data_IF_170941184430
#
_entry.id   IF_170941184430
#
_cell.length_a   1.000
_cell.length_b   1.000
_cell.length_c   1.000
_cell.angle_alpha   90.00
_cell.angle_beta   90.00
_cell.angle_gamma   90.00
#
_symmetry.space_group_name_H-M   'P 1'
#
loop_
_entity.id
_entity.type
_entity.pdbx_description
1 polymer ?
#
# COMPACT_ATOMS: atom_id res chain seq x y z
N UNK A 1 4.27 -20.62 -1.06
CA UNK A 1 3.36 -19.45 -0.31
C UNK A 1 4.37 -19.01 0.93
N UNK A 2 4.78 -19.96 2.02
CA UNK A 2 6.00 -19.13 2.62
C UNK A 2 6.72 -18.30 2.59
N UNK A 3 7.59 -18.26 1.56
CA UNK A 3 8.35 -17.10 0.81
C UNK A 3 7.94 -15.87 0.37
N UNK A 4 6.28 -15.76 -0.13
CA UNK A 4 5.43 -15.10 -0.36
C UNK A 4 5.03 -14.06 0.41
N UNK A 5 4.87 -14.84 1.53
CA UNK A 5 4.23 -14.22 3.17
C UNK A 5 5.16 -13.70 3.52
N UNK A 6 6.78 -14.01 3.98
CA UNK A 6 7.73 -13.82 4.67
C UNK A 6 7.84 -11.87 4.04
N UNK A 7 7.93 -12.32 2.27
CA UNK A 7 8.20 -10.68 1.40
C UNK A 7 7.24 -9.77 1.87
N UNK A 8 5.91 -9.87 1.48
CA UNK A 8 5.06 -9.06 2.88
C UNK A 8 4.95 -8.85 3.77
N UNK A 9 5.79 -9.81 4.46
CA UNK A 9 5.66 -9.16 6.27
C UNK A 9 7.20 -8.38 6.50
N UNK A 10 7.39 -8.66 5.82
CA UNK A 10 9.33 -8.12 5.89
C UNK A 10 9.41 -6.50 5.01
N UNK A 11 7.91 -5.80 4.30
CA UNK A 11 8.07 -4.68 3.77
C UNK A 11 6.78 -4.38 4.31
N UNK A 12 5.79 -4.86 4.99
CA UNK A 12 4.69 -4.10 6.28
C UNK A 12 5.61 -4.06 7.39
N UNK A 13 7.16 -4.55 8.17
CA UNK A 13 7.62 -4.36 9.46
C UNK A 13 8.64 -2.65 8.75
N UNK A 14 9.13 -3.09 7.51
CA UNK A 14 10.20 -2.27 7.48
C UNK A 14 9.32 -1.01 7.16
N UNK A 15 8.49 -0.78 6.63
CA UNK A 15 7.41 0.71 6.45
C UNK A 15 6.85 1.14 7.85
N UNK A 16 6.44 -0.14 8.64
CA UNK A 16 6.23 -0.06 10.26
C UNK A 16 6.64 0.92 11.14
N UNK A 17 8.32 0.57 10.92
CA UNK A 17 9.54 1.33 11.63
C UNK A 17 10.25 2.60 10.96
N UNK A 18 10.25 2.39 9.57
CA UNK A 18 10.84 3.95 8.95
C UNK A 18 9.54 4.79 8.92
N UNK A 19 7.99 4.36 8.40
CA UNK A 19 7.18 6.09 8.80
C UNK A 19 7.37 6.98 9.45
N UNK A 20 7.67 6.33 10.64
CA UNK A 20 7.78 7.74 11.51
C UNK A 20 8.54 8.37 11.73
N UNK A 21 9.80 7.72 11.12
CA UNK A 21 10.74 8.70 10.91
C UNK A 21 10.77 9.79 9.52
N UNK A 22 10.20 8.73 8.61
CA UNK A 22 10.16 9.82 7.18
C UNK A 22 9.00 10.38 7.24
N UNK A 23 7.52 10.52 7.97
CA UNK A 23 6.46 11.13 7.91
C UNK A 23 6.61 12.84 8.06
N UNK A 24 7.44 13.16 9.04
CA UNK A 24 7.91 14.71 9.09
C UNK A 24 8.25 15.47 7.80
N UNK A 25 9.59 14.68 7.27
CA UNK A 25 10.22 15.05 6.10
C UNK A 25 9.30 14.72 4.88
N UNK A 26 8.37 13.74 5.04
CA UNK A 26 7.39 14.40 3.87
C UNK A 26 5.99 15.04 4.19
N UNK A 27 5.77 15.33 5.19
CA UNK A 27 4.50 16.27 5.42
C UNK A 27 3.36 15.62 6.03
N UNK A 28 3.44 14.49 6.25
CA UNK A 28 2.12 13.21 6.40
C UNK A 28 1.64 13.63 7.36
N UNK A 29 0.87 14.90 7.49
CA UNK A 29 0.32 15.75 8.42
C UNK A 29 -1.49 16.52 7.81
N UNK A 30 -1.72 15.40 6.75
CA UNK A 30 -2.66 15.84 6.28
C UNK A 30 -3.47 15.02 5.34
N UNK A 31 -4.67 15.01 5.22
CA UNK A 31 -5.89 13.41 4.90
C UNK A 31 -5.04 13.36 3.14
N UNK A 32 -5.04 14.26 2.63
CA UNK A 32 -4.55 13.94 1.26
C UNK A 32 -2.99 12.94 0.92
N UNK A 33 -2.09 14.13 1.64
CA UNK A 33 -1.01 12.66 1.96
C UNK A 33 -1.37 11.63 2.29
N UNK A 34 -2.08 11.39 3.13
CA UNK A 34 -1.97 9.85 3.82
C UNK A 34 -2.72 9.05 2.73
N UNK A 35 -3.46 9.60 1.94
CA UNK A 35 -4.28 8.73 0.66
C UNK A 35 -2.96 8.90 -0.33
N UNK A 36 -2.60 9.35 -0.62
CA UNK A 36 -0.92 9.27 -1.53
C UNK A 36 -0.25 8.07 -0.44
N UNK A 37 0.04 8.29 0.18
CA UNK A 37 0.94 7.04 1.41
C UNK A 37 0.55 5.58 0.90
N UNK A 38 -0.80 6.05 1.15
CA UNK A 38 -1.61 4.50 1.47
C UNK A 38 -1.80 3.98 -0.18
N UNK A 39 -1.48 4.92 -0.83
CA UNK A 39 -1.91 4.10 -2.39
C UNK A 39 -0.22 3.58 -2.70
N UNK A 40 0.66 4.33 -2.76
CA UNK A 40 1.61 4.29 -3.17
C UNK A 40 2.73 3.39 -2.32
N UNK A 41 2.73 2.97 -1.09
CA UNK A 41 2.87 1.71 -0.38
C UNK A 41 2.47 0.58 -0.29
N UNK A 42 1.36 0.45 -0.68
CA UNK A 42 0.36 -0.72 -0.60
C UNK A 42 0.39 -1.74 0.26
N UNK A 43 0.69 -1.81 0.98
CA UNK A 43 0.36 -2.54 2.78
C UNK A 43 -0.39 -2.12 3.66
N UNK A 44 -1.58 -2.53 3.57
CA UNK A 44 -2.61 -2.19 4.63
C UNK A 44 -2.06 -1.78 5.63
N UNK A 45 -1.35 -3.07 6.52
CA UNK A 45 -0.66 -3.61 7.75
C UNK A 45 0.17 -2.05 7.79
N UNK A 46 0.88 -2.18 7.03
CA UNK A 46 2.21 -1.33 7.15
C UNK A 46 1.73 0.25 7.25
N UNK A 47 1.22 0.26 6.13
CA UNK A 47 0.24 2.01 6.15
C UNK A 47 -0.36 2.28 7.60
N UNK A 48 -1.26 1.07 7.81
CA UNK A 48 -1.73 1.32 9.12
C UNK A 48 -1.16 1.27 10.33
N UNK A 49 -0.03 0.79 10.36
CA UNK A 49 0.81 0.45 11.94
C UNK A 49 1.96 1.93 11.85
N UNK A 50 2.56 2.33 10.38
CA UNK A 50 3.43 3.77 10.49
C UNK A 50 2.26 4.72 10.63
N UNK A 51 1.15 4.97 10.14
CA UNK A 51 0.04 6.04 10.59
C UNK A 51 -0.47 6.01 11.89
N UNK A 52 -0.62 4.92 12.27
CA UNK A 52 -1.16 5.03 13.67
C UNK A 52 0.12 5.62 14.74
N UNK A 53 1.52 5.72 14.34
CA UNK A 53 2.56 6.00 14.85
C UNK A 53 2.99 6.94 14.68
N UNK A 54 2.24 7.72 13.50
CA UNK A 54 2.47 9.35 13.83
C UNK A 54 1.75 10.17 14.09
N UNK A 55 0.09 9.59 13.45
CA UNK A 55 -1.16 10.56 13.57
C UNK A 55 -2.13 9.15 13.47
N UNK A 56 -2.86 8.99 14.33
CA UNK A 56 -4.21 7.98 14.44
C UNK A 56 -5.21 8.23 13.51
N UNK A 57 -5.36 9.72 13.06
CA UNK A 57 -6.41 10.46 12.73
C UNK A 57 -6.21 10.24 10.95
N UNK A 58 -5.10 9.92 11.03
CA UNK A 58 -4.91 10.04 9.09
C UNK A 58 -4.84 8.54 8.83
N UNK A 59 -5.10 7.13 9.69
CA UNK A 59 -4.91 5.75 9.65
C UNK A 59 -6.34 5.73 8.41
N UNK A 60 -7.72 5.75 8.76
CA UNK A 60 -8.73 5.46 7.88
C UNK A 60 -8.21 6.15 6.17
N UNK A 61 -7.59 7.46 6.24
CA UNK A 61 -7.30 7.74 5.03
C UNK A 61 -6.15 7.04 4.29
N UNK A 62 -5.28 6.49 4.65
CA UNK A 62 -4.04 5.97 4.48
C UNK A 62 -4.76 4.40 4.04
N UNK A 63 -5.47 4.06 4.86
CA UNK A 63 -5.80 2.35 4.46
C UNK A 63 -6.81 1.95 4.19
N UNK A 64 -8.09 2.92 3.59
CA UNK A 64 -8.76 3.08 2.41
C UNK A 64 -8.01 2.96 1.22
N UNK A 65 -7.12 3.54 1.10
CA UNK A 65 -6.69 3.67 -0.60
C UNK A 65 -5.54 2.38 -0.46
N UNK A 66 -4.67 2.31 0.11
CA UNK A 66 -3.94 0.90 0.49
C UNK A 66 -5.01 -0.34 -0.09
N UNK A 67 -5.75 -0.15 0.60
CA UNK A 67 -6.60 -1.38 0.29
C UNK A 67 -7.61 -1.07 -1.24
N UNK A 68 -7.93 -0.25 -2.11
CA UNK A 68 -8.39 -0.12 -3.69
C UNK A 68 -7.20 0.02 -4.34
N UNK A 69 -5.77 0.07 -4.06
CA UNK A 69 -4.95 -0.24 -4.67
C UNK A 69 -4.84 -1.63 -4.45
N UNK A 70 -4.76 -2.60 -3.91
CA UNK A 70 -4.72 -4.17 -3.73
C UNK A 70 -5.74 -4.44 -4.89
N UNK A 71 -6.46 -4.23 -4.33
CA UNK A 71 -8.45 -4.35 -4.86
C UNK A 71 -8.24 -4.00 -6.30
N UNK A 72 -7.12 -2.94 -7.00
CA UNK A 72 -7.08 -2.54 -8.27
C UNK A 72 -6.21 -3.38 -8.84
N UNK A 73 -4.65 -3.78 -8.32
CA UNK A 73 -4.26 -4.66 -8.94
C UNK A 73 -4.56 -6.13 -9.33
N UNK A 74 -5.72 -6.40 -8.63
CA UNK A 74 -6.32 -7.61 -8.14
C UNK A 74 -7.28 -8.21 -9.23
N UNK A 75 -8.02 -6.55 -9.76
CA UNK A 75 -8.86 -6.36 -10.55
C UNK A 75 -7.78 -6.49 -12.28
N UNK A 76 -7.37 -5.77 -12.49
CA UNK A 76 -5.94 -5.27 -13.02
C UNK A 76 -5.19 -6.44 -13.73
N UNK A 77 -4.73 -7.27 -12.35
CA UNK A 77 -3.94 -8.39 -12.76
C UNK A 77 -4.19 -9.27 -14.28
N UNK A 78 -5.34 -10.15 -13.99
CA UNK A 78 -6.32 -10.63 -14.80
C UNK A 78 -7.02 -10.42 -15.87
N UNK A 79 -7.36 -8.96 -15.81
CA UNK A 79 -7.65 -8.11 -16.90
C UNK A 79 -6.65 -8.16 -18.44
N UNK A 80 -5.24 -7.85 -17.43
CA UNK A 80 -4.58 -7.02 -18.84
C UNK A 80 -3.81 -8.39 -18.99
N UNK A 81 -3.51 -9.50 -18.39
CA UNK A 81 -3.35 -10.87 -18.70
C UNK A 81 -3.90 -11.52 -20.01
N UNK A 82 -5.18 -11.24 -19.58
CA UNK A 82 -6.28 -11.59 -21.03
C UNK A 82 -6.12 -10.69 -22.23
N UNK A 83 -6.14 -9.80 -22.30
CA UNK A 83 -5.42 -9.00 -23.23
C UNK A 83 -4.33 -8.98 -23.79
N UNK A 84 -3.31 -8.89 -23.76
CA UNK A 84 -2.10 -9.44 -23.24
C UNK A 84 -1.96 -10.55 -24.33
N UNK A 85 -2.56 -12.01 -23.79
CA UNK A 85 -2.42 -12.96 -24.45
C UNK A 85 -3.73 -13.46 -25.42
N UNK A 86 -3.86 -12.63 -25.32
CA UNK A 86 -5.55 -12.41 -26.72
C UNK A 86 -4.89 -11.49 -27.59
N UNK A 87 -4.04 -10.78 -27.85
CA UNK A 87 -2.78 -9.84 -28.72
C UNK A 87 -1.99 -10.88 -29.28
N UNK A 88 -1.29 -11.69 -28.14
CA UNK A 88 -0.26 -12.54 -28.73
C UNK A 88 -1.03 -13.84 -29.18
N UNK A 89 -1.85 -14.52 -29.43
CA UNK A 89 -2.21 -15.91 -29.71
C UNK A 89 -3.18 -15.65 -30.25
N UNK A 90 -4.11 -14.42 -30.40
CA UNK A 90 -5.23 -14.04 -31.10
C UNK A 90 -5.32 -13.25 -32.32
#
# INVERSE_FOLDING_TARGET
MALSIAAGLVKAILVMIATPFVAPMIGLNNPRAAVIFGGLIGTSSGVAGGLAATDARLVPYGCLTAAFYTALGCLLGPSLLFFVMRGLLG
#
